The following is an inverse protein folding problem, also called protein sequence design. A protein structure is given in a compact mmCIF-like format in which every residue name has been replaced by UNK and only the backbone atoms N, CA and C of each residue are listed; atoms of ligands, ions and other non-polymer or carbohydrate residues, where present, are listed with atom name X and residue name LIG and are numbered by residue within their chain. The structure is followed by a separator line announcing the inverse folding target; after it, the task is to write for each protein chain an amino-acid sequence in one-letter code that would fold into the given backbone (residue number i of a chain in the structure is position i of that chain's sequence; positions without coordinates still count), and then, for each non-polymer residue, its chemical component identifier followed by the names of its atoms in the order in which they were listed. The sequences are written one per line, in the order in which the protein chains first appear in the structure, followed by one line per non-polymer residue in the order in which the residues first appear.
data_IF_975677212200
#
_entry.id   IF_975677212200
#
_cell.length_a   1.000
_cell.length_b   1.000
_cell.length_c   1.000
_cell.angle_alpha   90.00
_cell.angle_beta   90.00
_cell.angle_gamma   90.00
#
_symmetry.space_group_name_H-M   'P 1'
#
loop_
_entity.id
_entity.type
_entity.pdbx_description
1 polymer ?
#
# COMPACT_ATOMS: atom_id res chain seq x y z
N UNK A 1 -33.02 33.21 23.66
CA UNK A 1 -32.61 33.33 22.51
C UNK A 1 -32.23 32.33 21.75
N UNK A 2 -32.77 31.63 20.59
CA UNK A 2 -32.56 30.44 20.29
C UNK A 2 -31.03 31.06 18.91
N UNK A 3 -30.30 30.62 19.45
CA UNK A 3 -28.91 30.69 18.27
C UNK A 3 -29.32 29.61 17.45
N UNK A 4 -29.84 30.15 15.84
CA UNK A 4 -29.98 29.62 14.70
C UNK A 4 -28.62 29.25 14.79
N UNK A 5 -27.61 27.76 14.70
CA UNK A 5 -26.43 27.08 14.38
C UNK A 5 -26.37 27.40 12.86
N UNK A 6 -25.92 28.49 12.07
CA UNK A 6 -25.65 27.98 10.32
C UNK A 6 -25.09 26.81 10.22
N UNK A 7 -25.78 26.18 9.77
CA UNK A 7 -25.17 24.92 9.49
C UNK A 7 -23.88 25.19 8.81
N UNK A 8 -22.84 24.57 8.89
CA UNK A 8 -21.44 25.04 8.36
C UNK A 8 -21.27 23.43 7.86
N UNK A 9 -20.92 23.77 6.58
CA UNK A 9 -21.17 22.62 5.13
C UNK A 9 -19.65 22.00 6.04
N UNK A 10 -19.19 20.61 5.45
CA UNK A 10 -18.17 19.98 5.81
C UNK A 10 -17.49 20.12 4.20
N UNK A 11 -15.60 20.20 5.00
CA UNK A 11 -14.66 20.67 4.16
C UNK A 11 -13.58 19.42 4.48
N UNK A 12 -13.10 18.81 3.44
CA UNK A 12 -12.03 18.05 3.93
C UNK A 12 -10.58 18.69 2.69
N UNK A 13 -9.59 18.66 3.03
CA UNK A 13 -8.34 19.15 2.38
C UNK A 13 -7.01 17.44 2.61
N UNK A 14 -6.91 17.49 1.62
CA UNK A 14 -5.44 16.54 1.47
C UNK A 14 -4.30 17.31 1.77
N UNK A 15 -3.46 16.95 2.63
CA UNK A 15 -2.29 17.52 3.34
C UNK A 15 -0.76 16.92 2.22
N UNK A 16 -0.57 15.71 2.88
CA UNK A 16 1.13 14.92 2.46
C UNK A 16 0.24 13.37 2.42
N UNK A 17 0.82 12.91 1.17
CA UNK A 17 1.25 11.42 0.91
C UNK A 17 2.94 11.39 0.94
N UNK A 18 2.57 9.84 1.66
CA UNK A 18 4.25 9.56 1.89
C UNK A 18 4.08 7.80 2.22
N UNK A 19 5.44 7.52 2.30
CA UNK A 19 5.13 5.91 2.92
C UNK A 19 5.65 6.22 3.96
N UNK A 20 5.23 4.61 4.65
CA UNK A 20 5.68 5.29 6.33
C UNK A 20 5.28 3.42 6.51
N UNK A 21 5.29 2.99 7.80
CA UNK A 21 4.92 1.99 8.61
C UNK A 21 3.97 1.58 10.14
N UNK A 22 2.75 0.89 9.91
CA UNK A 22 2.11 1.06 10.57
C UNK A 22 2.27 -0.10 11.55
N UNK A 23 2.82 -1.07 12.39
CA UNK A 23 2.41 -2.33 13.29
C UNK A 23 4.05 -2.92 12.00
N UNK A 24 5.19 -2.03 11.70
CA UNK A 24 6.36 -2.81 11.28
C UNK A 24 5.89 -3.41 9.85
N UNK A 25 4.86 -3.20 9.10
CA UNK A 25 4.10 -3.31 7.82
C UNK A 25 4.06 -1.87 6.95
N UNK A 26 4.56 -2.03 6.12
CA UNK A 26 4.68 -0.55 4.73
C UNK A 26 3.19 -0.72 4.45
N UNK A 27 2.89 0.60 4.50
CA UNK A 27 1.70 1.47 4.14
C UNK A 27 2.12 3.24 3.31
N UNK A 28 1.39 3.08 2.30
CA UNK A 28 1.49 4.46 2.32
C UNK A 28 -0.32 5.74 2.96
N UNK A 29 0.70 6.58 3.66
CA UNK A 29 0.06 7.55 4.11
C UNK A 29 -0.67 8.65 3.27
N UNK A 30 -2.20 8.72 3.30
CA UNK A 30 -2.81 10.17 3.20
C UNK A 30 -3.10 10.94 4.31
N UNK A 31 -2.51 11.89 4.33
CA UNK A 31 -2.92 12.73 5.75
C UNK A 31 -4.01 13.63 5.07
N UNK A 32 -5.19 13.69 5.92
CA UNK A 32 -6.56 14.58 5.30
C UNK A 32 -7.08 14.94 6.56
N UNK A 33 -7.21 16.58 6.84
CA UNK A 33 -7.86 16.71 7.82
C UNK A 33 -9.26 17.67 7.30
N UNK A 34 -10.23 17.27 8.18
CA UNK A 34 -11.49 17.95 8.33
C UNK A 34 -11.05 19.65 8.87
N UNK A 35 -11.06 20.46 8.08
CA UNK A 35 -11.16 22.18 8.95
C UNK A 35 -12.63 22.79 9.31
N UNK A 36 -13.16 21.95 9.16
CA UNK A 36 -14.58 22.46 9.47
C UNK A 36 -15.42 21.78 11.33
N UNK A 37 -16.05 22.53 11.37
CA UNK A 37 -16.43 22.66 12.74
C UNK A 37 -17.83 21.69 12.97
N UNK A 38 -17.93 20.62 12.00
CA UNK A 38 -18.72 19.39 11.53
C UNK A 38 -18.37 18.33 11.79
N UNK A 39 -18.89 17.55 12.26
CA UNK A 39 -18.79 15.91 12.09
C UNK A 39 -18.93 15.70 10.28
N UNK A 40 -18.44 14.68 10.16
CA UNK A 40 -18.67 13.94 8.72
C UNK A 40 -18.95 12.45 9.00
N UNK A 41 -20.12 12.16 9.01
CA UNK A 41 -20.89 10.88 9.54
C UNK A 41 -20.98 9.84 8.04
N UNK A 42 -20.59 8.30 8.52
CA UNK A 42 -21.25 7.32 7.03
C UNK A 42 -19.84 7.37 6.74
N UNK A 43 -18.94 7.81 6.78
CA UNK A 43 -18.24 8.11 5.50
C UNK A 43 -17.41 6.86 4.90
N UNK A 44 -17.07 6.66 3.62
CA UNK A 44 -16.55 5.94 2.70
C UNK A 44 -15.13 6.32 2.63
N UNK A 45 -14.14 5.90 2.63
CA UNK A 45 -12.78 5.77 1.88
C UNK A 45 -12.59 4.74 1.24
N UNK A 46 -11.84 5.40 -0.40
CA UNK A 46 -11.36 4.64 -0.96
C UNK A 46 -10.11 5.44 -1.58
N UNK A 47 -8.95 4.49 -2.00
CA UNK A 47 -7.73 4.99 -2.14
C UNK A 47 -7.37 3.67 -3.34
N UNK A 48 -6.58 4.30 -4.48
CA UNK A 48 -6.02 4.01 -5.75
C UNK A 48 -4.57 4.32 -5.67
N UNK A 49 -3.92 3.47 -6.05
CA UNK A 49 -2.66 4.28 -6.25
C UNK A 49 -1.64 3.21 -7.18
N UNK A 50 -1.10 4.06 -8.25
CA UNK A 50 -0.71 3.79 -9.57
C UNK A 50 0.32 4.45 -9.92
N UNK A 51 1.52 3.40 -10.69
CA UNK A 51 2.56 3.91 -10.83
C UNK A 51 2.44 5.38 -11.90
N UNK A 52 2.89 6.96 -11.85
CA UNK A 52 2.80 7.82 -12.83
C UNK A 52 2.94 7.65 -14.03
N UNK A 53 2.21 7.93 -14.55
CA UNK A 53 1.72 7.25 -16.54
C UNK A 53 1.34 6.03 -16.52
N UNK A 54 1.33 5.26 -15.35
CA UNK A 54 0.34 4.38 -16.01
C UNK A 54 -0.85 4.19 -15.30
N UNK A 55 -2.08 3.05 -16.06
CA UNK A 55 -2.92 2.97 -15.42
C UNK A 55 -3.32 1.98 -14.30
N UNK A 56 -2.46 0.94 -14.36
CA UNK A 56 -2.33 -0.12 -13.02
C UNK A 56 -2.58 0.37 -12.00
N UNK A 57 -3.41 -0.08 -11.51
CA UNK A 57 -3.49 -0.09 -9.93
C UNK A 57 -2.76 -1.02 -9.11
N UNK A 58 -1.58 -0.77 -8.50
CA UNK A 58 -0.96 -1.29 -7.67
C UNK A 58 -1.17 -1.49 -6.32
N UNK A 59 -1.73 -0.68 -5.68
CA UNK A 59 -2.05 -0.42 -4.54
C UNK A 59 -3.71 0.05 -4.42
N UNK A 60 -4.96 -0.52 -3.98
CA UNK A 60 -5.96 0.23 -3.30
C UNK A 60 -6.41 -0.44 -1.76
N UNK A 61 -6.84 0.47 -1.57
CA UNK A 61 -7.83 0.38 -0.15
C UNK A 61 -8.93 1.02 0.35
N UNK A 62 -10.17 0.20 0.71
CA UNK A 62 -11.16 1.09 1.09
C UNK A 62 -12.17 0.67 2.58
N UNK A 63 -12.33 1.47 2.69
CA UNK A 63 -12.80 1.27 4.54
C UNK A 63 -14.26 2.40 4.78
N UNK A 64 -15.23 1.87 5.33
CA UNK A 64 -16.81 2.09 5.42
C UNK A 64 -17.03 1.95 6.58
N UNK A 65 -18.00 2.96 7.18
CA UNK A 65 -18.90 3.30 8.25
C UNK A 65 -18.07 3.99 9.19
N UNK A 66 -17.19 4.98 8.75
CA UNK A 66 -16.09 6.22 9.19
C UNK A 66 -17.14 6.92 10.03
N UNK A 67 -16.61 7.72 10.41
CA UNK A 67 -16.94 9.12 11.27
C UNK A 67 -15.73 9.66 11.24
N UNK A 68 -15.28 11.59 10.68
CA UNK A 68 -14.82 12.10 10.97
C UNK A 68 -14.99 13.01 11.56
N UNK A 69 -14.45 13.23 13.06
CA UNK A 69 -14.60 14.64 13.73
C UNK A 69 -14.24 15.80 13.19
N UNK A 70 -14.99 17.35 13.78
CA UNK A 70 -14.72 18.58 13.20
C UNK A 70 -12.94 18.80 13.78
N UNK A 71 -12.85 19.65 12.95
CA UNK A 71 -11.04 20.01 13.24
C UNK A 71 -10.28 19.20 13.66
N UNK A 72 -10.10 18.15 13.13
CA UNK A 72 -9.33 17.34 12.97
C UNK A 72 -8.15 16.24 11.68
N UNK A 73 -6.95 15.79 12.27
CA UNK A 73 -6.29 15.74 10.98
C UNK A 73 -6.19 13.81 11.21
N UNK A 74 -6.28 13.26 10.10
CA UNK A 74 -5.90 11.54 10.53
C UNK A 74 -5.20 11.08 8.95
N UNK A 75 -4.79 10.27 9.26
CA UNK A 75 -3.80 9.29 8.17
C UNK A 75 -4.42 8.30 7.76
N UNK A 76 -5.09 7.94 6.65
CA UNK A 76 -5.52 6.80 5.98
C UNK A 76 -4.90 6.02 5.57
N UNK A 77 -4.67 4.69 5.93
CA UNK A 77 -3.46 4.09 5.25
C UNK A 77 -3.97 3.25 4.24
N UNK A 78 -3.10 2.99 3.01
CA UNK A 78 -3.22 2.29 1.94
C UNK A 78 -2.16 0.93 2.24
N UNK A 79 -2.67 -0.25 2.42
CA UNK A 79 -1.90 -1.47 3.14
C UNK A 79 -1.12 -2.08 1.32
N UNK A 80 0.34 -2.38 1.92
CA UNK A 80 1.23 -3.01 0.31
C UNK A 80 1.08 -4.43 0.39
N UNK A 81 0.45 -5.42 1.16
CA UNK A 81 -0.67 -6.65 1.41
C UNK A 81 1.42 -7.24 1.40
N UNK A 82 2.45 -6.89 1.74
CA UNK A 82 3.89 -7.32 1.63
C UNK A 82 4.33 -7.39 0.75
N UNK A 83 4.29 -6.51 -0.10
CA UNK A 83 4.66 -6.33 -1.47
C UNK A 83 5.92 -5.02 -0.54
N UNK A 84 7.00 -5.04 -1.02
CA UNK A 84 8.05 -4.05 -1.20
C UNK A 84 7.69 -2.74 -1.51
N UNK A 85 7.88 -1.47 -0.99
CA UNK A 85 7.53 -0.44 -1.74
C UNK A 85 9.59 -0.45 -2.33
N UNK A 86 8.76 0.20 -4.13
CA UNK A 86 9.72 0.36 -5.07
C UNK A 86 10.26 2.15 -5.04
N UNK A 87 11.31 2.38 -5.51
CA UNK A 87 11.73 3.98 -5.63
C UNK A 87 10.52 4.55 -6.98
N UNK A 88 10.31 5.73 -6.75
CA UNK A 88 9.51 6.40 -7.95
C UNK A 88 8.43 7.22 -7.57
N UNK A 89 8.30 7.74 -8.82
CA UNK A 89 6.96 8.84 -9.17
C UNK A 89 5.35 7.91 -8.73
N UNK A 90 4.51 7.88 -7.88
CA UNK A 90 3.40 7.46 -7.83
C UNK A 90 2.23 8.35 -7.92
N UNK A 91 0.88 7.99 -8.35
CA UNK A 91 -0.18 8.60 -8.28
C UNK A 91 -1.30 8.02 -7.41
N UNK A 92 -1.91 9.21 -6.18
CA UNK A 92 -2.70 8.55 -5.24
C UNK A 92 -4.06 9.24 -6.24
N UNK A 93 -5.41 8.55 -6.09
CA UNK A 93 -6.48 9.03 -6.12
C UNK A 93 -7.31 8.50 -5.15
N UNK A 94 -7.79 9.51 -4.39
CA UNK A 94 -8.35 9.17 -2.96
C UNK A 94 -10.10 9.50 -3.06
N UNK A 95 -10.77 8.79 -2.87
CA UNK A 95 -12.77 9.48 -3.35
C UNK A 95 -13.07 9.06 -1.72
N UNK A 96 -13.50 10.04 -1.16
CA UNK A 96 -14.07 10.24 0.25
C UNK A 96 -15.76 10.74 -0.21
N UNK A 97 -16.64 9.74 0.64
CA UNK A 97 -17.97 9.78 0.65
C UNK A 97 -18.33 9.96 1.76
N UNK A 98 -19.17 10.93 2.37
CA UNK A 98 -19.61 11.33 3.33
C UNK A 98 -21.28 11.82 3.68
N UNK A 99 -22.24 11.84 4.67
CA UNK A 99 -23.33 11.72 5.50
C UNK A 99 -24.03 10.88 4.67
N UNK A 100 -24.52 9.62 4.53
CA UNK A 100 -25.50 9.06 3.90
C UNK A 100 -27.19 9.68 4.18
N UNK A 101 -27.22 9.66 2.95
CA UNK A 101 -28.44 10.11 2.66
C UNK A 101 -29.49 9.82 1.73
N UNK A 102 -30.44 9.16 1.89
CA UNK A 102 -31.61 8.88 0.97
C UNK A 102 -31.86 9.88 -0.31
N UNK A 103 -31.46 11.05 0.04
CA UNK A 103 -31.55 12.42 -1.33
C UNK A 103 -30.12 12.62 -2.08
N UNK A 104 -29.47 11.93 -1.27
CA UNK A 104 -28.13 12.66 -1.72
C UNK A 104 -27.92 12.62 -3.15
N UNK A 105 -26.82 13.10 -3.32
CA UNK A 105 -26.07 13.25 -5.13
C UNK A 105 -25.23 12.19 -5.55
N UNK A 106 -24.73 12.11 -4.29
CA UNK A 106 -23.37 11.13 -4.45
C UNK A 106 -23.53 9.55 -4.79
N UNK A 107 -23.53 8.73 -5.53
CA UNK A 107 -23.87 7.57 -5.51
C UNK A 107 -23.21 6.36 -5.53
N UNK A 108 -23.09 5.39 -4.62
CA UNK A 108 -22.39 4.10 -4.57
C UNK A 108 -23.11 2.78 -4.25
N UNK A 109 -23.07 2.32 -5.87
CA UNK A 109 -23.01 0.40 -5.87
C UNK A 109 -22.52 -0.48 -4.73
N UNK A 110 -23.27 -1.12 -3.47
CA UNK A 110 -22.46 -2.07 -2.85
C UNK A 110 -22.98 -2.98 -2.81
N UNK A 111 -23.02 -4.22 -3.55
CA UNK A 111 -23.48 -5.46 -3.86
C UNK A 111 -24.57 -5.16 -5.25
N UNK A 112 -25.91 -5.04 -4.58
CA UNK A 112 -27.40 -5.10 -5.11
C UNK A 112 -27.99 -3.52 -4.90
N UNK A 113 -27.48 -2.85 -3.77
CA UNK A 113 -27.98 -1.92 -3.59
C UNK A 113 -27.39 -0.76 -3.90
N UNK A 114 -28.00 0.74 -4.06
CA UNK A 114 -27.30 1.71 -4.41
C UNK A 114 -28.11 2.79 -2.95
N UNK A 115 -26.01 2.63 -2.63
CA UNK A 115 -26.36 3.74 -0.86
C UNK A 115 -25.75 5.57 -1.55
N UNK A 116 -26.70 7.05 -1.59
CA UNK A 116 -26.79 7.75 -1.83
C UNK A 116 -26.09 8.76 -0.12
N UNK A 117 -25.18 9.70 -1.20
CA UNK A 117 -24.16 10.76 -0.07
C UNK A 117 -24.76 11.72 -0.40
N UNK A 118 -24.68 13.07 0.52
CA UNK A 118 -24.80 14.30 0.33
C UNK A 118 -23.19 14.81 -0.11
N UNK A 119 -22.22 13.93 0.63
CA UNK A 119 -20.84 15.28 0.20
C UNK A 119 -20.04 14.11 -0.29
N UNK A 120 -19.34 14.49 -1.26
CA UNK A 120 -18.09 13.72 -2.04
C UNK A 120 -16.69 14.45 -2.30
N UNK A 121 -15.93 14.09 -2.04
CA UNK A 121 -14.13 14.77 -2.50
C UNK A 121 -13.70 13.92 -3.13
N UNK A 122 -12.62 14.46 -4.14
CA UNK A 122 -12.15 13.37 -5.29
C UNK A 122 -10.65 14.08 -4.72
N UNK A 123 -9.93 13.54 -4.22
CA UNK A 123 -8.73 13.74 -4.48
C UNK A 123 -7.15 13.59 -5.34
N UNK A 124 -6.77 13.93 -5.79
CA UNK A 124 -5.50 13.22 -6.89
C UNK A 124 -4.08 14.03 -6.14
N UNK A 125 -2.79 13.12 -6.13
CA UNK A 125 -1.56 13.58 -5.74
C UNK A 125 -0.80 13.06 -6.00
N UNK A 126 0.39 13.76 -6.86
CA UNK A 126 1.90 12.79 -7.15
C UNK A 126 2.24 12.74 -5.84
N UNK A 127 3.19 11.80 -5.56
CA UNK A 127 3.73 11.50 -4.65
C UNK A 127 5.71 10.94 -4.57
N UNK A 128 6.38 10.88 -4.23
CA UNK A 128 7.79 10.08 -4.51
C UNK A 128 7.64 9.22 -3.37
N UNK A 129 8.64 8.58 -3.58
CA UNK A 129 8.78 7.12 -3.04
C UNK A 129 10.64 6.88 -2.97
N UNK A 130 11.67 7.96 -1.98
CA UNK A 130 12.87 7.46 -2.22
C UNK A 130 13.21 6.21 -2.34
N UNK A 131 14.77 5.91 -2.87
CA UNK A 131 15.26 4.76 -2.98
C UNK A 131 15.97 4.41 -1.33
N UNK A 132 16.51 5.26 -0.87
CA UNK A 132 17.22 4.85 0.26
C UNK A 132 16.02 4.59 1.29
N UNK A 133 14.77 5.72 1.66
CA UNK A 133 13.47 5.48 2.39
C UNK A 133 12.81 3.91 2.10
N UNK A 134 12.42 4.04 0.75
CA UNK A 134 12.12 2.50 0.32
C UNK A 134 12.95 1.44 1.16
N UNK A 135 14.56 1.36 0.92
CA UNK A 135 15.45 0.23 1.14
C UNK A 135 15.28 0.14 3.23
N UNK A 136 15.41 1.35 3.51
CA UNK A 136 14.88 1.29 5.08
C UNK A 136 13.46 0.65 5.70
N UNK A 137 12.43 1.34 4.73
CA UNK A 137 11.01 0.54 5.43
C UNK A 137 10.56 -1.10 5.31
N UNK A 138 11.08 -1.33 3.98
CA UNK A 138 11.50 -3.05 2.93
C UNK A 138 12.23 -3.65 4.14
N UNK A 139 13.18 -3.13 4.88
CA UNK A 139 14.07 -4.21 5.56
C UNK A 139 13.66 -3.98 6.82
N UNK A 140 12.34 -3.22 7.74
CA UNK A 140 12.28 -3.37 8.92
C UNK A 140 10.40 -4.18 8.33
N UNK A 141 9.90 -4.18 6.76
CA UNK A 141 8.76 -4.96 7.32
C UNK A 141 8.72 -6.51 7.61
N UNK A 142 8.25 -6.76 8.76
CA UNK A 142 7.89 -8.19 8.71
C UNK A 142 6.84 -9.29 8.16
N UNK A 143 6.18 -8.71 6.90
CA UNK A 143 5.45 -9.10 5.90
C UNK A 143 6.33 -9.45 4.73
N UNK A 144 7.36 -8.75 4.21
CA UNK A 144 8.43 -8.88 3.40
C UNK A 144 9.24 -10.24 3.25
N UNK A 145 8.30 -10.93 2.48
CA UNK A 145 9.40 -12.71 2.63
C UNK A 145 11.00 -12.04 2.19
N UNK A 146 11.87 -12.16 2.96
CA UNK A 146 13.19 -12.12 2.80
C UNK A 146 13.34 -13.13 1.86
N UNK A 147 13.75 -13.00 0.50
CA UNK A 147 14.55 -14.15 -0.16
C UNK A 147 15.86 -14.78 0.68
N UNK A 148 15.30 -16.35 0.66
CA UNK A 148 16.44 -17.29 1.63
C UNK A 148 17.34 -17.48 0.75
N UNK A 149 18.34 -16.74 0.63
CA UNK A 149 19.73 -16.91 -0.33
C UNK A 149 20.45 -18.27 -0.13
N UNK A 150 19.85 -18.93 1.19
CA UNK A 150 20.40 -20.19 1.71
C UNK A 150 20.42 -21.14 0.81
N UNK A 151 19.05 -21.41 0.24
CA UNK A 151 19.21 -22.69 -1.28
C UNK A 151 19.88 -22.03 -2.32
N UNK A 152 20.22 -21.33 -2.69
CA UNK A 152 21.09 -21.24 -3.78
C UNK A 152 23.01 -21.73 -3.48
N UNK A 153 23.02 -21.01 -2.18
CA UNK A 153 24.37 -21.40 -1.47
C UNK A 153 24.20 -22.70 -1.48
N UNK A 154 23.23 -23.83 -1.30
CA UNK A 154 23.33 -24.90 -0.82
C UNK A 154 23.25 -25.61 -2.29
N UNK A 155 22.96 -25.50 -3.34
CA UNK A 155 22.45 -25.64 -4.71
C UNK A 155 24.34 -25.65 -5.31
N UNK A 156 24.73 -24.70 -5.02
CA UNK A 156 26.24 -24.46 -5.52
C UNK A 156 27.11 -25.17 -4.78
N UNK A 157 26.56 -25.54 -3.47
CA UNK A 157 27.59 -26.45 -3.00
C UNK A 157 27.43 -28.28 -3.80
N UNK A 158 26.37 -28.75 -4.12
CA UNK A 158 25.91 -29.42 -4.12
C UNK A 158 26.55 -29.76 -5.65
N UNK A 159 26.54 -28.77 -6.42
CA UNK A 159 26.80 -28.87 -7.74
C UNK A 159 28.78 -28.79 -8.16
N UNK A 160 29.64 -28.47 -7.11
CA UNK A 160 30.85 -28.15 -6.59
C UNK A 160 31.11 -30.07 -5.99
N UNK A 161 30.14 -30.42 -5.32
CA UNK A 161 30.67 -31.42 -4.71
C UNK A 161 30.10 -32.78 -6.22
N UNK A 162 29.38 -32.37 -6.76
CA UNK A 162 29.40 -33.33 -7.68
C UNK A 162 30.80 -33.55 -9.03
N UNK A 163 31.02 -32.17 -9.28
CA UNK A 163 32.36 -31.73 -10.08
C UNK A 163 33.41 -32.71 -9.58
N UNK A 164 33.58 -32.48 -8.29
CA UNK A 164 34.77 -33.15 -7.91
C UNK A 164 34.84 -35.18 -7.96
N UNK A 165 33.29 -35.89 -7.88
CA UNK A 165 33.66 -37.03 -7.67
C UNK A 165 33.75 -37.00 -9.02
N UNK A 166 33.19 -36.35 -10.13
CA UNK A 166 33.08 -36.55 -11.55
C UNK A 166 34.80 -36.47 -11.84
N UNK A 167 35.43 -35.53 -11.39
CA UNK A 167 37.01 -35.44 -11.54
C UNK A 167 37.67 -36.71 -10.75
N UNK A 168 37.70 -37.45 -9.66
CA UNK A 168 38.19 -37.81 -8.88
C UNK A 168 37.81 -39.43 -9.48
N UNK A 169 36.65 -39.78 -10.34
CA UNK A 169 36.29 -40.91 -11.50
C UNK A 169 36.89 -40.99 -12.28
N UNK A 170 37.41 -39.72 -13.30
CA UNK A 170 38.23 -39.78 -14.14
C UNK A 170 39.39 -40.02 -13.73
N UNK A 171 40.06 -39.49 -12.79
CA UNK A 171 41.36 -39.66 -12.36
C UNK A 171 41.92 -41.20 -12.30
N UNK A 172 40.89 -41.62 -11.22
CA UNK A 172 40.73 -43.42 -10.66
C UNK A 172 40.83 -44.38 -12.04
N UNK A 173 39.53 -43.99 -12.91
CA UNK A 173 39.91 -44.61 -14.37
C UNK A 173 41.09 -44.66 -15.32
N UNK A 174 41.38 -43.30 -15.48
CA UNK A 174 42.76 -43.17 -16.07
C UNK A 174 44.29 -44.13 -15.15
N UNK A 175 44.47 -44.03 -14.31
CA UNK A 175 44.67 -45.15 -12.97
C UNK A 175 44.68 -46.34 -13.71
N UNK A 176 43.79 -47.03 -13.62
CA UNK A 176 43.58 -48.43 -13.79
C UNK A 176 43.93 -48.74 -15.51
N UNK A 177 43.58 -48.22 -16.19
CA UNK A 177 44.12 -48.33 -17.62
C UNK A 177 46.02 -47.90 -17.91
N UNK A 178 46.40 -47.47 -16.82
CA UNK A 178 48.28 -47.71 -16.89
C UNK A 178 48.69 -48.40 -16.16
N UNK A 179 47.69 -49.28 -15.57
CA UNK A 179 48.26 -50.52 -14.92
C UNK A 179 48.11 -51.83 -15.55
N UNK A 180 47.17 -52.19 -16.66
CA UNK A 180 46.93 -52.64 -17.46
C UNK A 180 48.26 -52.91 -18.83
#
# INVERSE_FOLDING_TARGET
MRQTLNEVAPNLVLHEVKPDQINARNVILANVQNDQKTYINQVVIETKITKKGHSEVLYQEEKEGLQIAPNTNFSFPTALNGQPLTPGEYHLTMTILGNENGNGKFSRKKENTTINYTDQWIFEKVFMIDGKEAKELNTKDVTIKKANNWIYILEALIFLLFVLILILWFILRKKEEKEK
#
